data_IF_364874469845
#
_entry.id   IF_364874469845
#
_cell.length_a   1.000
_cell.length_b   1.000
_cell.length_c   1.000
_cell.angle_alpha   90.00
_cell.angle_beta   90.00
_cell.angle_gamma   90.00
#
_symmetry.space_group_name_H-M   'P 1'
#
loop_
_entity.id
_entity.type
_entity.pdbx_description
1 polymer ?
#
# COMPACT_ATOMS: atom_id res chain seq x y z
N UNK A 1 4.83 -13.84 -7.38
CA UNK A 1 3.28 -14.11 -6.66
C UNK A 1 2.90 -12.86 -6.07
N UNK A 2 1.89 -12.23 -6.69
CA UNK A 2 1.32 -10.90 -6.35
C UNK A 2 0.59 -11.15 -4.97
N UNK A 3 0.13 -10.29 -3.94
CA UNK A 3 -0.05 -10.03 -2.84
C UNK A 3 -0.89 -8.66 -3.13
N UNK A 4 -2.01 -8.30 -2.81
CA UNK A 4 -2.76 -7.13 -2.42
C UNK A 4 -3.04 -7.01 -0.87
N UNK A 5 -2.46 -5.41 -0.57
CA UNK A 5 -2.62 -5.34 0.36
C UNK A 5 -3.86 -3.70 0.63
N UNK A 6 -4.44 -4.19 1.97
CA UNK A 6 -5.33 -2.84 2.48
C UNK A 6 -4.90 -2.88 3.53
N UNK A 7 -4.70 -1.18 3.30
CA UNK A 7 -3.90 -0.51 4.89
C UNK A 7 -5.30 0.50 5.10
N UNK A 8 -5.88 0.07 6.07
CA UNK A 8 -6.38 1.26 6.60
C UNK A 8 -6.44 2.41 7.53
N UNK A 9 -5.91 3.79 7.19
CA UNK A 9 -5.53 4.31 8.67
C UNK A 9 -6.58 4.29 9.98
N UNK A 10 -5.52 4.87 10.75
CA UNK A 10 -5.98 5.36 11.79
C UNK A 10 -7.01 6.73 12.16
N UNK A 11 -8.14 6.86 12.71
CA UNK A 11 -8.95 8.42 12.98
C UNK A 11 -8.06 9.46 13.06
N UNK A 12 -7.98 10.40 12.33
CA UNK A 12 -7.41 11.74 12.41
C UNK A 12 -6.70 11.45 11.57
N UNK A 13 -6.04 10.12 10.47
CA UNK A 13 -4.72 10.15 10.26
C UNK A 13 -4.38 11.14 9.32
N UNK A 14 -5.16 11.86 9.03
CA UNK A 14 -4.60 12.67 7.35
C UNK A 14 -3.49 13.51 7.50
N UNK A 15 -3.35 14.39 8.36
CA UNK A 15 -2.01 14.94 8.63
C UNK A 15 -0.71 14.07 8.60
N UNK A 16 -0.77 13.37 9.46
CA UNK A 16 0.35 12.06 8.99
C UNK A 16 0.34 11.52 7.77
N UNK A 17 -0.77 11.30 7.51
CA UNK A 17 -0.13 11.09 5.77
C UNK A 17 0.37 11.76 4.60
N UNK A 18 -0.17 12.84 4.84
CA UNK A 18 0.29 14.36 3.88
C UNK A 18 1.71 14.59 4.69
N UNK A 19 2.12 14.81 5.82
CA UNK A 19 3.25 14.75 6.14
C UNK A 19 4.57 14.13 6.08
N UNK A 20 3.83 12.35 5.75
CA UNK A 20 4.77 11.17 5.24
C UNK A 20 4.61 11.00 3.74
N UNK A 21 3.65 11.88 3.08
CA UNK A 21 3.96 11.32 1.41
C UNK A 21 4.82 11.38 0.82
N UNK A 22 5.72 12.57 1.00
CA UNK A 22 6.90 12.47 0.48
C UNK A 22 7.74 11.46 0.26
N UNK A 23 8.16 11.12 1.67
CA UNK A 23 9.03 9.51 1.78
C UNK A 23 8.63 8.37 1.36
N UNK A 24 6.96 8.60 1.55
CA UNK A 24 6.41 7.52 1.16
C UNK A 24 6.53 6.86 -0.11
N UNK A 25 6.25 7.80 -0.87
CA UNK A 25 6.45 8.06 -2.45
C UNK A 25 7.85 7.33 -2.92
N UNK A 26 8.92 8.31 -2.33
CA UNK A 26 10.02 7.98 -2.62
C UNK A 26 10.64 6.06 -2.58
N UNK A 27 10.20 6.17 -1.23
CA UNK A 27 10.28 4.48 -0.84
C UNK A 27 9.70 3.63 -1.63
N UNK A 28 8.14 4.07 -2.13
CA UNK A 28 7.49 3.18 -3.35
C UNK A 28 8.02 3.16 -4.83
N UNK A 29 9.04 4.13 -4.99
CA UNK A 29 9.21 4.19 -6.13
C UNK A 29 10.71 3.16 -6.19
N UNK A 30 11.23 3.39 -5.01
CA UNK A 30 12.60 2.12 -4.61
C UNK A 30 12.32 1.00 -5.20
N UNK A 31 11.15 0.44 -5.34
CA UNK A 31 10.78 -1.01 -5.08
C UNK A 31 11.01 -1.37 -6.28
N UNK A 32 11.09 -0.76 -7.69
CA UNK A 32 10.92 -0.99 -8.79
C UNK A 32 9.72 -2.07 -9.19
N UNK A 33 9.91 -2.82 -10.12
CA UNK A 33 8.93 -4.10 -10.15
C UNK A 33 8.62 -5.16 -9.56
N UNK A 34 8.80 -4.60 -7.84
CA UNK A 34 8.37 -5.65 -6.67
C UNK A 34 6.76 -4.40 -7.12
N UNK A 35 6.63 -3.29 -6.63
CA UNK A 35 5.64 -2.84 -7.12
C UNK A 35 4.42 -2.62 -8.34
N UNK A 36 3.49 -2.99 -8.39
CA UNK A 36 2.54 -3.29 -9.66
C UNK A 36 1.86 -2.41 -9.61
N UNK A 37 1.35 -1.81 -8.28
CA UNK A 37 0.14 -0.76 -8.50
C UNK A 37 0.29 -0.54 -6.67
N UNK A 38 -0.15 1.03 -7.02
CA UNK A 38 -0.47 1.56 -5.44
C UNK A 38 -1.53 2.67 -5.86
N UNK A 39 -1.92 2.96 -4.58
CA UNK A 39 -3.00 4.17 -4.22
C UNK A 39 -3.71 4.31 -3.41
N UNK A 40 -4.41 5.59 -2.80
CA UNK A 40 -4.98 5.60 -1.51
C UNK A 40 -6.38 5.25 -1.86
N UNK A 41 -6.66 4.68 -0.79
CA UNK A 41 -8.47 4.54 -0.52
C UNK A 41 -8.91 5.58 0.15
N UNK A 42 -9.79 5.87 -0.52
CA UNK A 42 -10.67 7.49 -0.53
C UNK A 42 -12.67 7.42 -0.04
N UNK A 43 -12.34 8.44 1.13
CA UNK A 43 -13.39 8.55 2.25
C UNK A 43 -15.02 8.28 0.97
N UNK A 44 -16.13 8.10 1.36
CA UNK A 44 -16.84 7.90 0.45
C UNK A 44 -17.45 8.65 -0.51
N UNK A 45 -16.97 9.97 -0.29
CA UNK A 45 -17.30 11.74 -1.05
C UNK A 45 -15.66 11.28 -1.91
N UNK A 46 -15.01 10.56 -1.98
CA UNK A 46 -13.84 10.49 -3.17
C UNK A 46 -12.93 11.48 -2.88
N UNK A 47 -12.98 12.19 -1.55
CA UNK A 47 -11.80 13.57 -1.45
C UNK A 47 -11.02 13.26 -0.79
N UNK A 48 -11.23 12.87 0.34
CA UNK A 48 -10.19 12.24 1.49
C UNK A 48 -9.24 11.23 1.85
N UNK A 49 -8.25 10.75 1.63
CA UNK A 49 -7.33 9.56 1.86
C UNK A 49 -8.09 8.86 2.79
N UNK A 50 -8.24 7.45 3.37
CA UNK A 50 -8.47 6.85 4.51
C UNK A 50 -7.70 5.67 3.98
N UNK A 51 -6.97 5.34 3.80
CA UNK A 51 -5.95 4.06 3.33
C UNK A 51 -5.34 3.90 2.48
N UNK A 52 -4.60 2.91 1.87
CA UNK A 52 -3.91 2.52 0.89
C UNK A 52 -4.26 1.01 0.17
N UNK A 53 -4.47 0.99 -1.08
CA UNK A 53 -4.16 -0.24 -1.59
C UNK A 53 -2.75 -0.39 -2.41
N UNK A 54 -2.12 -1.14 -2.07
CA UNK A 54 -0.81 -1.94 -2.74
C UNK A 54 -1.06 -3.34 -3.61
N UNK A 55 -0.44 -4.06 -4.33
CA UNK A 55 0.25 -4.47 -5.13
C UNK A 55 1.16 -4.68 -5.55
N UNK A 56 1.96 -6.06 -4.80
CA UNK A 56 3.30 -6.51 -4.83
C UNK A 56 3.50 -7.52 -5.66
N UNK A 57 4.44 -7.90 -6.40
CA UNK A 57 5.43 -9.01 -7.06
C UNK A 57 6.31 -9.54 -6.45
N UNK A 58 6.17 -10.24 -5.31
CA UNK A 58 7.25 -10.90 -4.40
C UNK A 58 7.40 -12.80 -4.30
N UNK A 59 8.29 -12.90 -3.78
CA UNK A 59 8.55 -14.40 -3.76
C UNK A 59 7.55 -15.02 -3.08
N UNK A 60 7.60 -14.24 -1.70
CA UNK A 60 6.81 -14.75 -1.14
C UNK A 60 5.60 -14.27 0.07
N UNK A 61 4.99 -14.45 0.77
CA UNK A 61 4.03 -12.89 1.62
C UNK A 61 5.22 -12.46 2.60
N UNK A 62 6.15 -13.56 3.04
CA UNK A 62 6.96 -12.74 4.32
C UNK A 62 7.92 -11.38 3.56
N UNK A 63 7.60 -11.90 2.32
CA UNK A 63 8.70 -10.80 1.74
C UNK A 63 8.19 -9.45 1.75
N UNK A 64 6.66 -9.71 1.40
CA UNK A 64 5.56 -8.31 1.00
C UNK A 64 5.15 -8.12 2.61
N UNK A 65 5.51 -8.57 3.45
CA UNK A 65 5.16 -8.28 4.79
C UNK A 65 6.52 -6.99 5.28
N UNK A 66 7.33 -7.39 4.53
CA UNK A 66 8.73 -6.45 4.88
C UNK A 66 8.85 -5.54 4.20
N UNK A 67 8.27 -5.54 3.12
CA UNK A 67 7.97 -4.46 2.41
C UNK A 67 7.01 -3.41 2.71
N UNK A 68 5.94 -3.77 2.96
CA UNK A 68 4.82 -2.91 4.30
C UNK A 68 5.47 -2.49 5.35
N UNK A 69 6.20 -3.34 6.27
CA UNK A 69 6.95 -2.57 7.56
C UNK A 69 7.47 -1.55 6.73
N UNK A 70 8.24 -1.26 6.16
CA UNK A 70 9.32 -0.42 6.04
C UNK A 70 8.95 0.56 5.31
N UNK A 71 7.48 0.97 4.86
CA UNK A 71 6.85 1.77 4.34
C UNK A 71 6.90 3.09 5.15
N UNK A 72 7.11 4.35 5.36
CA UNK A 72 7.26 5.61 5.71
C UNK A 72 5.91 5.78 6.93
N UNK A 73 4.82 5.27 6.03
CA UNK A 73 3.88 5.16 6.70
C UNK A 73 3.05 4.13 7.55
N UNK A 74 3.56 3.20 7.61
CA UNK A 74 3.74 1.85 8.53
C UNK A 74 4.88 2.29 9.96
N UNK A 75 6.01 2.69 9.42
CA UNK A 75 7.14 3.41 10.44
C UNK A 75 6.12 4.32 11.17
N UNK A 76 5.63 5.37 10.22
CA UNK A 76 5.21 6.19 11.69
C UNK A 76 3.49 6.09 12.18
N UNK A 77 2.85 5.06 11.96
CA UNK A 77 2.34 4.34 12.97
C UNK A 77 0.55 4.92 12.07
N UNK A 78 0.53 5.34 11.02
CA UNK A 78 -0.47 5.82 10.41
C UNK A 78 -1.46 4.75 10.56
N UNK A 79 -0.99 3.41 10.20
CA UNK A 79 -2.31 2.18 9.80
C UNK A 79 -3.03 1.60 11.05
N UNK A 80 -4.51 1.62 11.50
CA UNK A 80 -5.15 0.91 12.30
C UNK A 80 -4.74 -0.42 11.51
N UNK A 81 -4.76 -0.81 10.81
CA UNK A 81 -5.16 -2.29 10.34
C UNK A 81 -4.36 -2.27 8.62
N UNK A 82 -3.81 -3.41 8.93
CA UNK A 82 -2.89 -4.24 7.63
C UNK A 82 -3.45 -5.23 7.24
N UNK A 83 -4.16 -5.87 5.94
CA UNK A 83 -4.69 -7.07 5.42
C UNK A 83 -3.76 -7.22 4.37
N UNK A 84 -3.47 -8.23 4.03
CA UNK A 84 -2.53 -8.59 3.32
C UNK A 84 -3.16 -10.46 2.44
N UNK A 85 -2.90 -9.97 1.26
CA UNK A 85 -3.72 -11.57 0.80
C UNK A 85 -2.90 -12.07 -0.66
N UNK A 86 -2.55 -12.92 -1.05
CA UNK A 86 -2.55 -13.36 -2.20
C UNK A 86 -3.64 -13.19 -3.47
N UNK A 87 -2.76 -12.69 -4.48
CA UNK A 87 -4.08 -12.76 -5.10
C UNK A 87 -3.95 -12.69 -6.77
N UNK A 88 -4.62 -13.28 -7.44
CA UNK A 88 -4.40 -13.83 -8.76
C UNK A 88 -5.24 -13.19 -9.51
N UNK A 89 -4.99 -12.18 -10.69
CA UNK A 89 -5.65 -11.15 -11.72
C UNK A 89 -6.58 -12.15 -12.32
N UNK A 90 -7.75 -12.49 -12.39
CA UNK A 90 -8.23 -12.74 -13.65
C UNK A 90 -9.32 -11.95 -15.25
N UNK A 91 -9.06 -10.99 -15.15
CA UNK A 91 -9.80 -9.93 -16.27
C UNK A 91 -9.29 -8.45 -15.43
N UNK A 92 -9.06 -7.44 -16.65
CA UNK A 92 -8.61 -6.56 -16.52
C UNK A 92 -7.28 -6.24 -17.53
N UNK A 93 -6.35 -4.94 -17.50
CA UNK A 93 -5.54 -4.83 -17.96
C UNK A 93 -4.33 -5.76 -16.96
N UNK A 94 -3.20 -5.88 -17.36
CA UNK A 94 -2.20 -7.04 -16.74
C UNK A 94 -1.40 -6.16 -15.15
N UNK A 95 -1.28 -6.60 -14.64
CA UNK A 95 -0.44 -5.69 -13.34
C UNK A 95 0.67 -6.40 -13.17
N UNK A 96 0.29 -7.64 -13.41
CA UNK A 96 1.64 -8.30 -13.49
C UNK A 96 2.17 -8.66 -15.26
N UNK A 97 3.35 -8.19 -15.66
CA UNK A 97 3.91 -8.49 -16.82
C UNK A 97 5.41 -8.83 -17.02
#
# INVERSE_FOLDING_TARGET
MLFVATCIDKPDGLAKRTGRRPAHLVYLSSLGAKLRAAGALLDRAGQNPVGSLLIFETLDEAEARAILAADPYAEAGLFASVDLKPWRQALGVAIAV
#
